data_IF_221228168607
#
_entry.id   IF_221228168607
#
_cell.length_a   1.000
_cell.length_b   1.000
_cell.length_c   1.000
_cell.angle_alpha   90.00
_cell.angle_beta   90.00
_cell.angle_gamma   90.00
#
_symmetry.space_group_name_H-M   'P 1'
#
loop_
_entity.id
_entity.type
_entity.pdbx_description
1 polymer ?
#
# COMPACT_ATOMS: atom_id res chain seq x y z
N UNK A 1 22.13 -7.02 -20.65
CA UNK A 1 22.35 -5.50 -20.48
C UNK A 1 21.73 -6.06 -18.63
N UNK A 2 22.37 -5.84 -17.45
CA UNK A 2 21.96 -5.93 -16.40
C UNK A 2 21.86 -4.64 -16.03
N UNK A 3 19.91 -4.41 -15.80
CA UNK A 3 19.74 -2.98 -15.30
C UNK A 3 20.02 -3.21 -13.75
N UNK A 4 20.95 -1.43 -14.19
CA UNK A 4 20.95 -1.49 -12.48
C UNK A 4 19.83 -1.31 -11.87
N UNK A 5 19.99 -2.02 -10.85
CA UNK A 5 18.58 -1.84 -9.81
C UNK A 5 18.65 -0.28 -9.20
N UNK A 6 17.18 0.30 -9.53
CA UNK A 6 17.64 1.22 -8.94
C UNK A 6 17.06 1.73 -7.19
N UNK A 7 17.87 1.85 -6.37
CA UNK A 7 18.39 1.90 -4.89
C UNK A 7 17.08 3.00 -4.58
N UNK A 8 16.16 2.84 -3.52
CA UNK A 8 15.50 3.89 -2.75
C UNK A 8 16.03 4.41 -1.67
N UNK A 9 15.66 5.23 -0.94
CA UNK A 9 16.46 5.68 0.61
C UNK A 9 14.70 5.35 1.39
N UNK A 10 14.90 4.66 2.79
CA UNK A 10 13.67 4.16 3.64
C UNK A 10 14.29 4.93 4.40
N UNK A 11 12.89 5.70 5.32
CA UNK A 11 13.13 6.15 6.82
C UNK A 11 11.92 5.50 7.58
N UNK A 12 12.04 5.42 8.64
CA UNK A 12 10.55 4.93 9.52
C UNK A 12 10.43 6.25 10.72
N UNK A 13 9.51 7.01 10.25
CA UNK A 13 9.09 8.32 11.60
C UNK A 13 9.21 7.32 12.49
N UNK A 14 10.03 7.50 13.47
CA UNK A 14 9.77 7.57 15.68
C UNK A 14 8.20 7.76 15.59
N UNK A 15 7.99 6.27 16.55
CA UNK A 15 6.57 6.69 17.09
C UNK A 15 5.66 6.71 16.14
N UNK A 16 5.80 7.13 14.68
CA UNK A 16 4.62 6.73 13.74
C UNK A 16 4.63 5.11 13.24
N UNK A 17 3.20 4.80 12.82
CA UNK A 17 3.60 3.84 11.65
C UNK A 17 3.36 4.43 10.08
N UNK A 18 4.05 5.60 9.97
CA UNK A 18 5.09 6.34 9.01
C UNK A 18 5.96 5.85 8.64
N UNK A 19 6.32 5.06 6.90
CA UNK A 19 7.16 4.90 6.29
C UNK A 19 7.41 5.92 4.97
N UNK A 20 8.38 6.75 5.06
CA UNK A 20 8.78 7.12 3.69
C UNK A 20 9.93 6.71 2.86
N UNK A 21 9.03 6.30 1.35
CA UNK A 21 10.79 6.21 0.30
C UNK A 21 10.84 7.04 -0.84
N UNK A 22 12.01 7.61 -0.71
CA UNK A 22 12.62 8.30 -1.53
C UNK A 22 13.77 7.89 -2.99
N UNK A 23 13.76 8.35 -3.91
CA UNK A 23 14.74 8.50 -4.47
C UNK A 23 15.64 8.81 -4.38
N UNK A 24 15.82 9.74 -3.34
CA UNK A 24 16.96 10.58 -2.66
C UNK A 24 16.58 10.60 -1.57
N UNK A 25 17.71 10.89 -0.34
CA UNK A 25 17.29 11.31 1.26
C UNK A 25 16.82 13.03 0.73
N UNK A 26 17.01 13.45 0.16
CA UNK A 26 16.67 14.92 0.40
C UNK A 26 14.93 14.73 0.27
N UNK A 27 14.49 14.09 -0.54
CA UNK A 27 12.84 14.20 -0.89
C UNK A 27 12.34 13.56 0.49
N UNK A 28 13.05 12.41 1.24
CA UNK A 28 12.72 12.09 2.75
C UNK A 28 12.89 13.47 3.61
N UNK A 29 13.60 13.97 3.64
CA UNK A 29 14.06 15.45 4.42
C UNK A 29 12.83 16.87 4.07
N UNK A 30 12.55 16.90 2.68
CA UNK A 30 11.72 18.03 2.39
C UNK A 30 10.27 17.40 2.32
N UNK A 31 9.68 16.06 2.93
CA UNK A 31 8.43 15.61 3.42
C UNK A 31 8.09 15.97 4.47
N UNK A 32 9.11 15.58 5.75
CA UNK A 32 9.30 15.52 6.85
C UNK A 32 9.45 17.03 6.86
N UNK A 33 10.24 17.83 6.79
CA UNK A 33 9.70 19.54 6.83
C UNK A 33 8.44 20.11 6.66
N UNK A 34 7.90 19.42 5.78
CA UNK A 34 6.08 19.72 5.26
C UNK A 34 5.60 19.93 6.38
N UNK A 35 5.62 18.77 6.84
CA UNK A 35 4.79 18.11 8.00
C UNK A 35 5.15 19.09 9.33
N UNK A 36 6.52 19.10 9.39
CA UNK A 36 6.94 19.95 10.71
C UNK A 36 6.17 21.31 10.67
N UNK A 37 6.27 21.83 9.43
CA UNK A 37 5.47 22.90 9.23
C UNK A 37 4.54 23.38 9.80
N UNK A 38 3.49 21.96 9.75
CA UNK A 38 1.99 21.52 10.02
C UNK A 38 1.24 21.09 11.02
N UNK A 39 2.46 20.48 11.83
CA UNK A 39 2.11 19.51 13.12
C UNK A 39 1.86 20.62 14.05
N UNK A 40 1.21 19.93 15.05
CA UNK A 40 1.20 20.77 16.42
C UNK A 40 2.03 20.00 17.36
N UNK A 41 2.70 19.03 16.92
CA UNK A 41 3.51 18.29 17.73
C UNK A 41 4.67 18.29 16.99
N UNK A 42 5.90 17.92 17.42
CA UNK A 42 7.35 17.97 16.91
C UNK A 42 7.62 16.62 16.12
N UNK A 43 7.69 17.50 15.31
CA UNK A 43 8.52 16.12 14.36
C UNK A 43 10.07 16.61 14.04
N UNK A 44 10.62 15.27 14.45
CA UNK A 44 12.16 15.61 14.18
C UNK A 44 12.71 15.33 12.89
N UNK A 45 13.64 16.24 12.56
CA UNK A 45 13.99 16.13 11.00
C UNK A 45 15.14 14.81 11.07
N UNK A 46 15.48 13.54 10.85
CA UNK A 46 16.57 12.76 10.78
C UNK A 46 17.80 13.48 10.01
N UNK A 47 19.03 13.36 10.73
CA UNK A 47 20.06 13.70 9.88
C UNK A 47 20.20 12.30 8.81
N UNK A 48 20.77 12.40 7.59
CA UNK A 48 21.14 11.54 6.37
C UNK A 48 22.31 10.16 6.70
N UNK A 49 22.62 10.24 7.89
CA UNK A 49 23.02 8.71 8.08
C UNK A 49 21.79 7.80 8.81
N UNK A 50 20.07 8.57 9.37
CA UNK A 50 19.43 7.83 9.61
C UNK A 50 18.35 7.08 8.69
N UNK A 51 18.79 7.47 7.52
CA UNK A 51 18.03 7.65 5.77
C UNK A 51 18.85 6.26 5.22
N UNK A 52 18.01 5.30 5.46
CA UNK A 52 18.94 3.78 4.95
C UNK A 52 18.88 3.60 3.55
N UNK A 53 19.57 3.30 2.80
CA UNK A 53 19.12 2.86 1.10
C UNK A 53 18.65 1.66 1.28
N UNK A 54 17.93 1.01 0.50
CA UNK A 54 17.00 -0.38 0.65
C UNK A 54 17.41 -0.57 -0.80
N UNK A 55 17.74 -1.75 -1.33
CA UNK A 55 17.61 -2.34 -2.69
C UNK A 55 16.35 -2.73 -3.23
N UNK A 56 15.28 -2.74 -2.35
CA UNK A 56 14.17 -3.33 -2.96
C UNK A 56 13.27 -2.77 -1.40
N UNK A 57 12.11 -2.84 -1.03
CA UNK A 57 11.02 -2.76 -0.60
C UNK A 57 9.48 -3.49 -1.30
N UNK A 58 9.01 -4.22 0.34
CA UNK A 58 7.64 -4.88 0.52
C UNK A 58 6.33 -4.55 1.02
N UNK A 59 5.64 -3.71 0.50
CA UNK A 59 4.39 -3.11 1.00
C UNK A 59 3.05 -3.58 0.85
N UNK A 60 2.75 -4.22 2.20
CA UNK A 60 1.78 -4.79 2.70
C UNK A 60 0.41 -3.96 2.51
N UNK A 61 -0.33 -3.85 1.77
CA UNK A 61 -1.44 -3.14 1.26
C UNK A 61 -2.96 -4.25 1.83
N UNK A 62 -3.71 -3.26 2.78
CA UNK A 62 -4.97 -4.46 3.15
C UNK A 62 -5.81 -3.31 3.93
N UNK A 63 -7.22 -3.93 3.98
CA UNK A 63 -7.67 -3.34 5.41
C UNK A 63 -7.72 -4.14 6.64
N UNK A 64 -7.94 -3.62 8.08
CA UNK A 64 -7.98 -4.32 9.12
C UNK A 64 -8.62 -5.18 9.77
N UNK A 65 -9.96 -5.36 8.88
CA UNK A 65 -10.59 -6.69 8.69
C UNK A 65 -10.64 -7.24 7.39
N UNK A 66 -9.36 -8.51 7.68
CA UNK A 66 -9.51 -9.20 6.92
C UNK A 66 -10.13 -10.22 6.02
N UNK A 67 -11.31 -9.92 5.22
CA UNK A 67 -12.41 -10.67 5.07
C UNK A 67 -11.83 -11.34 4.07
N UNK A 68 -10.64 -11.66 3.62
CA UNK A 68 -9.75 -12.71 2.80
C UNK A 68 -8.08 -12.61 3.28
N UNK A 69 -7.40 -13.89 3.91
CA UNK A 69 -6.24 -13.92 3.66
C UNK A 69 -5.38 -13.97 1.94
N UNK A 70 -5.85 -13.49 0.88
CA UNK A 70 -5.10 -14.08 0.18
C UNK A 70 -4.99 -12.39 -0.46
N UNK A 71 -3.65 -12.90 -1.16
CA UNK A 71 -3.21 -11.65 -1.41
C UNK A 71 -2.26 -12.04 -3.19
N UNK A 72 -2.30 -10.80 -3.52
CA UNK A 72 -1.46 -10.72 -5.20
C UNK A 72 -0.25 -9.99 -4.62
N UNK A 73 0.72 -10.36 -5.67
CA UNK A 73 2.05 -9.19 -5.96
C UNK A 73 2.28 -8.42 -7.02
N UNK A 74 1.89 -6.79 -6.75
CA UNK A 74 1.93 -6.16 -7.93
C UNK A 74 3.53 -5.51 -7.87
N UNK A 75 3.92 -6.49 -8.91
CA UNK A 75 5.44 -5.71 -8.47
C UNK A 75 5.77 -4.15 -9.76
N UNK A 76 6.48 -3.46 -8.88
CA UNK A 76 6.34 -2.41 -9.74
C UNK A 76 7.38 -1.70 -9.69
N UNK A 77 9.07 -1.51 -10.03
CA UNK A 77 10.47 -1.48 -10.21
C UNK A 77 10.75 -2.83 -9.39
N UNK A 78 11.33 -2.31 -8.57
CA UNK A 78 12.36 -2.58 -7.35
C UNK A 78 11.37 -3.14 -6.24
N UNK A 79 9.81 -2.78 -6.62
CA UNK A 79 9.09 -2.61 -4.94
C UNK A 79 8.47 -4.06 -5.53
N UNK A 80 7.42 -4.62 -4.39
CA UNK A 80 6.45 -5.91 -3.83
C UNK A 80 5.89 -4.94 -3.49
N UNK A 81 4.12 -4.78 -3.73
CA UNK A 81 3.17 -4.51 -3.36
C UNK A 81 2.53 -5.76 -2.66
N UNK A 82 2.42 -6.23 -1.71
CA UNK A 82 1.62 -7.72 -1.17
C UNK A 82 -0.02 -6.92 -0.88
N UNK A 83 -0.68 -6.81 -2.07
CA UNK A 83 -2.11 -6.22 -1.68
C UNK A 83 -3.20 -7.27 -1.65
N UNK A 84 -3.94 -7.42 -0.29
CA UNK A 84 -5.19 -7.93 -0.39
C UNK A 84 -6.03 -7.74 -0.68
N UNK A 85 -6.63 -8.96 -0.99
CA UNK A 85 -7.71 -9.12 -1.90
C UNK A 85 -9.05 -7.99 -1.62
N UNK A 86 -9.33 -7.77 -0.28
CA UNK A 86 -10.04 -6.90 -0.02
C UNK A 86 -9.53 -5.25 0.00
N UNK A 87 -8.29 -4.89 -0.31
CA UNK A 87 -7.70 -3.83 -0.79
C UNK A 87 -7.34 -3.28 -2.17
N UNK A 88 -7.96 -4.20 -3.25
CA UNK A 88 -7.43 -4.36 -4.60
C UNK A 88 -8.44 -3.13 -5.19
N UNK A 89 -9.73 -2.51 -5.18
CA UNK A 89 -10.66 -1.47 -5.54
C UNK A 89 -9.71 0.24 -5.17
N UNK A 90 -9.19 -0.02 -3.72
CA UNK A 90 -9.01 0.75 -3.43
C UNK A 90 -6.94 1.39 -3.61
N UNK A 91 -6.80 0.31 -3.95
CA UNK A 91 -4.90 0.71 -4.66
C UNK A 91 -5.45 0.71 -5.88
N UNK A 92 -6.00 0.14 -6.71
CA UNK A 92 -6.25 0.60 -8.25
C UNK A 92 -6.84 2.40 -8.36
N UNK A 93 -7.64 2.65 -7.49
CA UNK A 93 -8.16 3.69 -7.36
C UNK A 93 -7.11 4.93 -7.10
N UNK A 94 -6.29 4.56 -5.64
CA UNK A 94 -5.55 5.82 -5.16
C UNK A 94 -4.36 5.59 -6.40
N UNK A 95 -3.94 4.36 -7.24
CA UNK A 95 -2.77 4.71 -8.35
C UNK A 95 -3.70 5.51 -9.54
N UNK A 96 -4.52 5.57 -9.79
CA UNK A 96 -5.35 6.13 -10.91
C UNK A 96 -4.93 7.32 -10.63
N UNK A 97 -5.48 7.93 -8.93
CA UNK A 97 -5.68 9.31 -8.92
C UNK A 97 -4.37 10.11 -7.65
N UNK A 98 -3.49 9.54 -7.64
CA UNK A 98 -2.00 10.03 -6.80
C UNK A 98 -2.05 11.55 -6.85
N UNK A 99 -2.20 11.86 -8.22
CA UNK A 99 -1.85 13.61 -8.22
C UNK A 99 -1.99 14.47 -7.00
N UNK A 100 -2.88 14.61 -6.52
CA UNK A 100 -3.27 14.65 -5.11
C UNK A 100 -3.18 14.84 -4.06
N UNK A 101 -2.22 13.31 -3.96
CA UNK A 101 -1.74 13.02 -2.94
C UNK A 101 -0.35 13.76 -2.55
N UNK A 102 0.36 14.03 -3.01
CA UNK A 102 1.66 14.74 -2.94
C UNK A 102 2.29 15.59 -2.01
N UNK A 103 3.16 15.36 -1.05
CA UNK A 103 3.44 16.09 0.13
C UNK A 103 4.40 16.23 -0.12
N UNK A 104 5.72 17.22 -0.15
CA UNK A 104 6.93 17.74 0.49
C UNK A 104 7.56 16.37 -0.09
N UNK A 105 7.51 16.24 -1.33
CA UNK A 105 8.11 15.87 -2.66
C UNK A 105 7.95 14.11 -3.12
N UNK A 106 7.14 13.80 -2.18
CA UNK A 106 6.36 12.43 -2.25
C UNK A 106 5.13 12.00 -2.17
N UNK A 107 4.35 10.96 -2.66
CA UNK A 107 3.13 10.82 -2.69
C UNK A 107 2.27 10.00 -1.18
N UNK A 108 1.42 10.38 -0.99
CA UNK A 108 0.99 10.28 0.67
C UNK A 108 0.08 8.82 -0.15
N UNK A 109 0.42 7.26 0.28
CA UNK A 109 -0.08 6.35 -0.06
C UNK A 109 -0.49 5.47 1.30
N UNK A 110 -1.80 5.46 1.54
CA UNK A 110 -2.23 5.08 3.07
C UNK A 110 -2.45 3.49 3.02
N UNK A 111 -1.89 2.53 2.82
CA UNK A 111 -2.41 1.42 3.10
C UNK A 111 -3.44 1.29 4.69
N UNK A 112 -4.95 1.05 4.29
CA UNK A 112 -5.47 1.02 5.55
C UNK A 112 -5.86 -0.26 6.51
N UNK A 113 -4.68 -1.19 6.19
CA UNK A 113 -4.01 -2.31 7.48
C UNK A 113 -3.07 -1.92 8.39
N UNK A 114 -2.29 -3.35 8.83
CA UNK A 114 -1.98 -3.49 9.78
C UNK A 114 -0.25 -2.24 9.54
N UNK A 115 0.09 -1.20 9.22
CA UNK A 115 1.39 -0.99 9.32
C UNK A 115 1.17 0.76 7.97
N UNK A 116 0.05 1.19 8.33
CA UNK A 116 0.59 2.62 8.31
C UNK A 116 0.33 3.42 6.64
N UNK A 117 1.27 4.54 7.12
CA UNK A 117 1.30 5.31 6.07
C UNK A 117 2.83 5.36 5.24
N UNK A 118 2.52 4.86 4.10
CA UNK A 118 3.82 5.29 3.38
C UNK A 118 3.61 6.36 2.06
N UNK A 119 5.02 7.18 2.15
CA UNK A 119 5.28 8.33 1.51
C UNK A 119 5.96 7.62 0.22
N UNK A 120 5.45 7.67 -1.23
CA UNK A 120 6.13 6.69 -2.09
C UNK A 120 6.69 8.32 -3.48
N UNK A 121 7.68 7.50 -4.36
CA UNK A 121 7.96 8.26 -4.99
C UNK A 121 7.27 8.44 -6.02
N UNK A 122 7.37 9.53 -7.16
CA UNK A 122 6.71 9.83 -8.21
C UNK A 122 6.49 8.45 -8.83
N UNK A 123 8.02 7.71 -9.63
CA UNK A 123 8.25 7.03 -10.17
C UNK A 123 7.05 5.54 -9.79
N UNK A 124 7.57 5.73 -8.52
CA UNK A 124 6.50 4.39 -8.07
C UNK A 124 4.76 4.41 -8.42
N UNK A 125 4.31 5.70 -8.23
CA UNK A 125 3.06 5.78 -8.64
C UNK A 125 2.44 5.87 -9.14
N UNK A 126 3.29 6.39 -10.51
CA UNK A 126 3.44 5.84 -12.12
C UNK A 126 3.50 4.73 -12.34
N UNK A 127 4.32 4.14 -11.98
CA UNK A 127 4.30 2.25 -12.28
C UNK A 127 3.36 1.89 -11.84
N UNK A 128 2.56 1.89 -10.37
CA UNK A 128 1.04 1.75 -10.13
C UNK A 128 -0.27 1.68 -11.10
N UNK A 129 0.18 3.06 -11.04
CA UNK A 129 -1.05 3.75 -12.59
C UNK A 129 -0.74 2.57 -13.65
N UNK A 130 0.29 2.53 -14.00
CA UNK A 130 0.30 1.85 -15.69
C UNK A 130 0.46 0.10 -15.38
N UNK A 131 0.64 -0.18 -13.60
CA UNK A 131 0.44 -1.40 -13.70
C UNK A 131 -1.42 -2.26 -14.49
N UNK A 132 -0.96 -3.46 -14.91
CA UNK A 132 -2.14 -4.60 -15.30
C UNK A 132 -2.90 -5.01 -14.42
N UNK A 133 -3.60 -4.11 -13.78
CA UNK A 133 -4.82 -4.64 -13.01
C UNK A 133 -5.77 -5.34 -13.04
N UNK A 134 -6.55 -5.17 -14.52
CA UNK A 134 -7.38 -6.17 -15.07
C UNK A 134 -6.86 -7.59 -15.01
N UNK A 135 -5.95 -8.03 -15.02
CA UNK A 135 -4.85 -9.22 -15.03
C UNK A 135 -5.57 -9.88 -14.15
N UNK A 136 -5.98 -9.79 -12.54
CA UNK A 136 -6.01 -10.09 -11.26
C UNK A 136 -7.24 -9.91 -10.70
N UNK A 137 -7.98 -9.12 -12.06
CA UNK A 137 -9.53 -9.11 -11.62
C UNK A 137 -10.67 -10.29 -11.18
N UNK A 138 -10.55 -11.09 -12.12
CA UNK A 138 -11.25 -12.51 -12.07
C UNK A 138 -10.91 -13.00 -10.57
N UNK A 139 -9.38 -13.49 -10.25
CA UNK A 139 -8.76 -14.05 -9.05
C UNK A 139 -9.73 -13.30 -7.89
N UNK A 140 -9.50 -12.19 -8.46
CA UNK A 140 -9.74 -11.55 -6.90
C UNK A 140 -11.39 -11.54 -6.18
N UNK A 141 -12.01 -11.13 -7.49
CA UNK A 141 -13.72 -11.75 -7.15
C UNK A 141 -13.71 -13.25 -7.12
N UNK A 142 -13.13 -13.96 -7.09
CA UNK A 142 -13.11 -15.22 -7.13
C UNK A 142 -13.20 -15.33 -5.31
N UNK A 143 -11.70 -15.11 -4.81
CA UNK A 143 -11.16 -14.81 -3.47
C UNK A 143 -12.60 -14.09 -2.43
N UNK A 144 -12.72 -12.92 -2.94
CA UNK A 144 -14.01 -12.48 -1.92
C UNK A 144 -14.67 -13.03 -2.18
N UNK A 145 -15.31 -13.62 -3.20
CA UNK A 145 -17.04 -14.80 -3.29
C UNK A 145 -17.52 -13.66 -3.46
N UNK A 146 -18.51 -13.79 -4.97
CA UNK A 146 -20.03 -13.77 -4.71
C UNK A 146 -20.16 -14.87 -3.52
N UNK A 147 -20.13 -14.43 -2.33
CA UNK A 147 -20.47 -15.18 -1.36
C UNK A 147 -21.99 -15.34 -0.72
N UNK A 148 -22.24 -15.51 -2.27
CA UNK A 148 -24.03 -16.21 -2.30
C UNK A 148 -24.55 -17.55 -2.38
N UNK A 149 -23.35 -17.92 -2.55
CA UNK A 149 -23.52 -19.93 -2.10
C UNK A 149 -23.42 -20.54 -0.68
N UNK A 150 -22.84 -20.18 0.30
CA UNK A 150 -22.77 -20.45 1.28
C UNK A 150 -23.17 -19.97 2.45
N UNK A 151 -23.85 -19.20 1.95
CA UNK A 151 -25.29 -18.16 3.23
C UNK A 151 -26.54 -19.46 2.95
N UNK A 152 -27.08 -19.37 1.52
CA UNK A 152 -27.65 -20.58 1.24
C UNK A 152 -27.65 -21.93 1.51
N UNK A 153 -26.94 -22.26 2.06
CA UNK A 153 -27.05 -23.96 2.71
C UNK A 153 -26.85 -23.78 3.91
N UNK A 154 -26.87 -22.67 4.75
CA UNK A 154 -26.87 -23.25 6.30
C UNK A 154 -28.54 -22.55 6.76
N UNK A 155 -29.31 -22.15 6.06
CA UNK A 155 -31.16 -22.22 5.81
C UNK A 155 -31.76 -23.46 5.57
N UNK A 156 -31.33 -24.15 4.82
CA UNK A 156 -31.76 -25.47 4.15
C UNK A 156 -32.18 -26.52 4.79
N UNK A 157 -31.24 -26.61 6.34
CA UNK A 157 -30.44 -27.54 7.04
C UNK A 157 -31.47 -27.17 8.58
N UNK A 158 -31.85 -25.90 8.38
CA UNK A 158 -32.69 -26.10 10.12
C UNK A 158 -34.22 -26.13 9.85
N UNK A 159 -35.03 -26.53 8.80
CA UNK A 159 -36.52 -26.63 8.48
C UNK A 159 -36.71 -28.36 8.47
N UNK A 160 -36.74 -29.16 9.05
CA UNK A 160 -37.42 -30.62 8.86
C UNK A 160 -38.14 -30.50 10.60
N UNK A 161 -39.37 -29.56 10.11
CA UNK A 161 -40.61 -29.82 11.13
C UNK A 161 -41.69 -30.88 10.11
N UNK A 162 -41.68 -32.11 11.35
CA UNK A 162 -42.80 -33.58 11.16
C UNK A 162 -42.02 -34.72 11.89
N UNK A 163 -42.82 -35.07 12.93
CA UNK A 163 -44.24 -35.08 13.44
C UNK A 163 -43.86 -35.66 14.86
#
# INVERSE_FOLDING_TARGET
MARKQKGYFHYNIPESVSHLLGETKSQIIETLEHYKQRSAEPIGIPDESEIKKVPGARITCGFPMMHSDHFLEARVGDIIFDVNANAYEWIQSTSQNYERLRRGGLYKFQTLGLFGLWFLPEAVMQGLKGYDWAQHKAQVDEWLGIREETQGQAENRGYVRRG
#
